data_IF_403396984932
#
_entry.id   IF_403396984932
#
_cell.length_a   1.000
_cell.length_b   1.000
_cell.length_c   1.000
_cell.angle_alpha   90.00
_cell.angle_beta   90.00
_cell.angle_gamma   90.00
#
_symmetry.space_group_name_H-M   'P 1'
#
loop_
_entity.id
_entity.type
_entity.pdbx_description
1 polymer ?
#
# COMPACT_ATOMS: atom_id res chain seq x y z
N UNK A 1 6.69 9.28 23.24
CA UNK A 1 6.76 8.22 22.07
C UNK A 1 5.87 7.41 21.38
N UNK A 2 5.50 7.18 19.96
CA UNK A 2 4.67 6.41 19.48
C UNK A 2 4.54 5.26 19.48
N UNK A 3 5.35 4.48 19.57
CA UNK A 3 5.46 2.93 20.31
C UNK A 3 4.73 2.08 18.67
N UNK A 4 5.01 0.98 18.61
CA UNK A 4 5.01 0.10 17.36
C UNK A 4 3.67 -0.33 16.84
N UNK A 5 3.33 -0.22 17.58
CA UNK A 5 1.87 0.21 16.95
C UNK A 5 1.29 1.18 15.90
N UNK A 6 1.84 2.24 16.13
CA UNK A 6 1.68 3.63 15.37
C UNK A 6 2.92 3.60 14.42
N UNK A 7 3.19 2.92 14.19
CA UNK A 7 4.94 3.40 12.90
C UNK A 7 4.43 2.90 12.08
N UNK A 8 4.74 3.15 10.51
CA UNK A 8 4.59 2.31 9.16
C UNK A 8 5.86 2.46 8.78
N UNK A 9 5.55 1.65 7.84
CA UNK A 9 7.08 2.04 6.74
C UNK A 9 6.79 2.44 5.36
N UNK A 10 7.36 3.96 5.32
CA UNK A 10 6.82 3.93 3.93
C UNK A 10 8.40 4.56 3.13
N UNK A 11 8.26 4.13 1.65
CA UNK A 11 9.70 4.41 0.91
C UNK A 11 9.86 5.58 0.57
N UNK A 12 8.66 6.96 0.61
CA UNK A 12 8.64 7.89 -0.34
C UNK A 12 9.07 7.57 -1.76
N UNK A 13 8.72 6.00 -2.29
CA UNK A 13 9.07 6.12 -4.03
C UNK A 13 8.23 7.28 -4.91
N UNK A 14 8.78 7.27 -6.04
CA UNK A 14 10.35 7.32 -5.92
C UNK A 14 10.86 8.49 -5.76
N UNK A 15 10.53 9.78 -5.00
CA UNK A 15 10.92 10.73 -4.43
C UNK A 15 11.88 10.59 -3.33
N UNK A 16 12.44 9.90 -3.00
CA UNK A 16 13.52 8.95 -2.51
C UNK A 16 14.97 8.94 -3.34
N UNK A 17 14.71 8.62 -4.52
CA UNK A 17 15.85 8.48 -5.51
C UNK A 17 16.64 9.88 -5.55
N UNK A 18 16.61 10.78 -5.16
CA UNK A 18 16.80 12.18 -5.03
C UNK A 18 18.26 11.53 -4.29
N UNK A 19 18.05 10.61 -2.90
CA UNK A 19 19.25 10.97 -2.44
C UNK A 19 19.49 9.02 -1.71
N UNK A 20 18.59 8.61 -2.12
CA UNK A 20 19.12 7.10 -2.31
C UNK A 20 18.39 6.19 -3.09
N UNK A 21 18.96 5.00 -3.51
CA UNK A 21 18.04 4.22 -4.15
C UNK A 21 17.08 3.72 -3.04
N UNK A 22 16.25 2.17 -3.54
CA UNK A 22 15.46 1.61 -2.61
C UNK A 22 15.55 0.76 -1.63
N UNK A 23 17.13 -0.21 -2.11
CA UNK A 23 17.91 -0.92 -1.48
C UNK A 23 18.75 0.05 -0.55
N UNK A 24 19.10 1.03 -0.41
CA UNK A 24 19.91 2.13 0.50
C UNK A 24 18.67 2.60 1.70
N UNK A 25 17.43 2.39 1.45
CA UNK A 25 16.68 3.36 1.96
C UNK A 25 16.27 1.80 2.98
N UNK A 26 15.99 0.86 2.44
CA UNK A 26 15.52 -0.39 3.42
C UNK A 26 17.05 -0.51 4.25
N UNK A 27 18.26 -0.68 3.70
CA UNK A 27 19.04 -0.89 4.64
C UNK A 27 19.16 -0.45 6.16
N UNK A 28 18.79 1.45 5.80
CA UNK A 28 19.03 2.40 6.45
C UNK A 28 18.24 1.88 7.37
N UNK A 29 16.64 1.34 7.22
CA UNK A 29 15.57 0.94 8.00
C UNK A 29 16.19 -0.28 8.60
N UNK A 30 15.99 -1.19 8.38
CA UNK A 30 16.52 -2.35 8.93
C UNK A 30 18.10 -1.93 9.47
N UNK A 31 18.69 -1.37 10.06
CA UNK A 31 19.76 -0.82 11.05
C UNK A 31 19.33 -0.21 11.84
N UNK A 32 18.47 0.98 11.54
CA UNK A 32 17.31 1.63 12.64
C UNK A 32 16.92 0.70 13.37
N UNK A 33 16.35 -0.26 12.97
CA UNK A 33 15.05 -1.37 14.08
C UNK A 33 16.08 -1.67 15.01
N UNK A 34 15.59 -1.27 16.77
CA UNK A 34 16.23 -1.91 17.84
C UNK A 34 16.14 -3.53 17.87
N UNK A 35 17.26 -4.06 17.90
CA UNK A 35 17.48 -5.79 18.25
C UNK A 35 16.42 -6.26 18.65
N UNK A 36 15.89 -5.77 20.48
CA UNK A 36 14.91 -6.23 21.10
C UNK A 36 13.38 -6.09 20.13
N UNK A 37 13.18 -5.46 19.53
CA UNK A 37 12.37 -5.55 18.30
C UNK A 37 11.29 -7.01 17.77
N UNK A 38 10.71 -7.35 18.73
CA UNK A 38 10.26 -8.92 18.21
C UNK A 38 9.34 -8.75 16.85
N UNK A 39 9.42 -10.38 16.52
CA UNK A 39 8.93 -10.64 15.02
C UNK A 39 7.35 -10.32 14.92
N UNK A 40 6.55 -9.59 16.26
CA UNK A 40 5.26 -9.57 16.09
C UNK A 40 5.16 -8.10 15.71
N UNK A 41 6.06 -7.33 16.17
CA UNK A 41 5.98 -5.64 16.23
C UNK A 41 7.31 -5.43 14.95
N UNK A 42 7.90 -6.32 14.30
CA UNK A 42 8.52 -5.92 12.83
C UNK A 42 7.42 -6.50 11.74
N UNK A 43 6.09 -7.43 12.23
CA UNK A 43 5.17 -7.41 11.27
C UNK A 43 4.14 -5.95 11.17
N UNK A 44 3.99 -5.19 12.30
CA UNK A 44 3.19 -4.17 12.46
C UNK A 44 3.90 -3.00 11.79
N UNK A 45 5.47 -3.05 11.40
CA UNK A 45 5.90 -2.23 10.98
C UNK A 45 6.01 -2.31 9.62
N UNK A 46 6.23 -3.25 8.91
CA UNK A 46 5.88 -3.76 7.74
C UNK A 46 4.82 -4.07 6.94
N UNK A 47 3.49 -3.86 7.96
CA UNK A 47 2.44 -4.00 6.87
C UNK A 47 1.22 -4.13 7.80
N UNK A 48 1.09 -4.27 9.17
CA UNK A 48 0.10 -4.93 10.00
C UNK A 48 -0.53 -3.49 10.57
N UNK A 49 0.25 -2.67 10.90
CA UNK A 49 -0.58 -1.27 10.71
C UNK A 49 -0.98 -0.38 9.39
N UNK A 50 -0.40 -0.70 8.90
CA UNK A 50 -1.14 -0.28 7.47
C UNK A 50 -2.03 -1.06 6.74
N UNK A 51 -2.43 -2.22 7.20
CA UNK A 51 -3.57 -2.75 7.05
C UNK A 51 -4.96 -2.60 7.99
N UNK A 52 -4.77 -2.11 9.36
CA UNK A 52 -5.35 -1.48 10.17
C UNK A 52 -6.00 -0.17 9.84
N UNK A 53 -4.66 0.71 9.95
CA UNK A 53 -5.08 1.99 9.56
C UNK A 53 -5.78 2.29 8.20
N UNK A 54 -5.42 1.64 7.00
CA UNK A 54 -5.80 1.49 5.64
C UNK A 54 -7.32 0.69 5.58
N UNK A 55 -7.73 0.06 6.59
CA UNK A 55 -8.60 -0.55 6.20
C UNK A 55 -8.40 -2.10 4.81
N UNK A 56 -7.40 -2.30 4.66
CA UNK A 56 -7.35 -3.14 3.57
C UNK A 56 -7.72 -4.42 3.82
N UNK A 57 -8.74 -4.78 2.63
CA UNK A 57 -9.04 -5.89 2.72
C UNK A 57 -7.82 -7.61 2.35
N UNK A 58 -7.60 -8.45 3.42
CA UNK A 58 -6.62 -9.70 3.28
C UNK A 58 -6.99 -10.44 2.40
N UNK A 59 -7.95 -10.46 1.50
CA UNK A 59 -8.73 -11.35 0.60
C UNK A 59 -9.43 -10.60 -0.47
N UNK A 60 -9.20 -9.25 -1.09
CA UNK A 60 -9.92 -8.87 -2.63
C UNK A 60 -9.03 -8.98 -4.02
N UNK A 61 -9.15 -9.62 -4.63
CA UNK A 61 -9.79 -9.75 -5.59
C UNK A 61 -10.34 -10.28 -6.96
N UNK A 62 -11.38 -10.46 -7.51
CA UNK A 62 -11.75 -9.86 -8.81
C UNK A 62 -12.45 -8.91 -8.85
N UNK A 63 -11.73 -8.46 -9.88
CA UNK A 63 -12.92 -7.16 -10.85
C UNK A 63 -13.51 -6.28 -10.42
N UNK A 64 -13.10 -4.62 -10.89
CA UNK A 64 -14.49 -4.28 -11.96
C UNK A 64 -15.22 -4.67 -12.39
N UNK A 65 -16.19 -5.15 -11.91
CA UNK A 65 -17.84 -5.50 -12.26
C UNK A 65 -18.80 -4.21 -12.25
N UNK A 66 -18.32 -3.56 -13.33
CA UNK A 66 -19.33 -2.41 -13.66
C UNK A 66 -18.94 -1.49 -14.58
N UNK A 67 -18.52 -2.44 -15.80
CA UNK A 67 -19.00 -1.50 -16.87
C UNK A 67 -20.21 -2.27 -18.07
N UNK A 68 -21.38 -1.94 -17.42
CA UNK A 68 -22.45 -1.91 -18.08
C UNK A 68 -22.05 -1.16 -19.33
N UNK A 69 -21.65 -1.07 -20.30
CA UNK A 69 -21.59 -0.59 -21.82
C UNK A 69 -23.66 -0.71 -22.06
N UNK A 70 -24.65 0.27 -21.71
CA UNK A 70 -25.44 0.62 -22.43
C UNK A 70 -25.16 1.48 -23.47
N UNK A 71 -24.88 1.30 -24.50
CA UNK A 71 -25.01 2.06 -25.52
C UNK A 71 -26.08 1.50 -26.06
N UNK A 72 -26.81 2.13 -26.02
CA UNK A 72 -28.13 2.69 -26.56
C UNK A 72 -28.05 3.23 -27.84
N UNK A 73 -27.46 3.22 -29.38
CA UNK A 73 -28.06 3.14 -30.41
C UNK A 73 -29.37 3.57 -30.19
N UNK A 74 -29.53 4.79 -30.36
CA UNK A 74 -30.90 5.40 -31.53
C UNK A 74 -30.94 4.84 -32.57
N UNK A 75 -31.63 3.78 -32.97
CA UNK A 75 -32.50 3.44 -34.42
C UNK A 75 -32.43 4.73 -35.27
N UNK A 76 -32.22 5.24 -36.32
CA UNK A 76 -32.86 5.98 -37.10
C UNK A 76 -33.42 5.44 -37.84
N UNK A 77 -35.04 6.21 -37.77
CA UNK A 77 -36.00 5.78 -38.82
C UNK A 77 -35.35 6.35 -40.30
N UNK A 78 -35.79 5.78 -41.29
CA UNK A 78 -35.81 5.91 -42.33
C UNK A 78 -36.16 7.20 -43.11
N UNK A 79 -35.36 7.85 -44.26
CA UNK A 79 -36.11 8.74 -45.11
C UNK A 79 -34.94 8.96 -46.30
#
# INVERSE_FOLDING_TARGET
>A
MFGPERVMFGSDWPVCQLAADYDQVMKILLNAIPRELGETERALLFGGNDERFYKLNKGGQPALARRSRSRLHPEVPGA
#
